data_IF_042394317087
#
_entry.id   IF_042394317087
#
_cell.length_a   1.000
_cell.length_b   1.000
_cell.length_c   1.000
_cell.angle_alpha   90.00
_cell.angle_beta   90.00
_cell.angle_gamma   90.00
#
_symmetry.space_group_name_H-M   'P 1'
#
loop_
_entity.id
_entity.type
_entity.pdbx_description
1 polymer ?
#
# COMPACT_ATOMS: atom_id res chain seq x y z
N UNK A 1 -26.92 4.37 -1.01
CA UNK A 1 -28.76 5.25 -0.33
C UNK A 1 -27.65 7.02 -0.75
N UNK A 2 -28.22 7.62 -0.38
CA UNK A 2 -27.83 9.12 -0.79
C UNK A 2 -26.36 9.44 -0.01
N UNK A 3 -26.46 9.43 1.32
CA UNK A 3 -25.52 9.46 1.46
C UNK A 3 -24.02 8.77 1.63
N UNK A 4 -24.37 7.23 1.37
CA UNK A 4 -23.17 5.88 0.95
C UNK A 4 -22.67 6.77 -0.34
N UNK A 5 -23.58 7.74 -1.51
CA UNK A 5 -23.48 7.93 -2.86
C UNK A 5 -22.48 9.20 -2.40
N UNK A 6 -22.72 9.92 -1.75
CA UNK A 6 -22.14 11.40 -1.28
C UNK A 6 -20.82 11.41 -0.75
N UNK A 7 -20.01 10.06 0.16
CA UNK A 7 -19.47 9.85 0.39
C UNK A 7 -18.91 9.37 -0.67
N UNK A 8 -18.84 8.25 -1.50
CA UNK A 8 -18.04 8.00 -2.70
C UNK A 8 -17.60 8.95 -3.41
N UNK A 9 -18.94 9.76 -3.57
CA UNK A 9 -17.83 11.24 -4.47
C UNK A 9 -16.96 11.64 -4.09
N UNK A 10 -17.47 12.27 -2.72
CA UNK A 10 -16.07 12.65 -1.85
C UNK A 10 -14.59 11.70 -1.94
N UNK A 11 -15.03 10.05 -2.06
CA UNK A 11 -13.47 9.40 -2.36
C UNK A 11 -12.56 9.53 -3.61
N UNK A 12 -14.00 9.56 -4.53
CA UNK A 12 -13.68 10.45 -5.93
C UNK A 12 -12.94 11.38 -6.58
N UNK A 13 -12.72 12.32 -5.22
CA UNK A 13 -12.52 13.58 -5.26
C UNK A 13 -11.36 13.36 -4.92
N UNK A 14 -11.08 12.17 -3.92
CA UNK A 14 -9.06 12.55 -3.43
C UNK A 14 -9.29 12.35 -2.18
N UNK A 15 -10.76 13.08 -1.43
CA UNK A 15 -11.05 12.57 0.09
C UNK A 15 -10.43 11.20 0.21
N UNK A 16 -9.68 11.29 1.72
CA UNK A 16 -9.93 10.03 2.52
C UNK A 16 -10.88 10.11 3.60
N UNK A 17 -12.21 9.15 2.90
CA UNK A 17 -13.57 9.05 3.87
C UNK A 17 -13.10 7.98 5.05
N UNK A 18 -13.26 8.49 6.36
CA UNK A 18 -13.40 7.24 7.42
C UNK A 18 -14.59 7.60 8.35
N UNK A 19 -15.08 6.57 8.35
CA UNK A 19 -16.56 6.20 8.96
C UNK A 19 -16.84 5.23 10.03
N UNK A 20 -17.64 5.47 11.10
CA UNK A 20 -18.04 4.55 11.65
C UNK A 20 -18.87 3.36 11.34
N UNK A 21 -18.32 2.32 11.77
CA UNK A 21 -19.33 1.11 11.46
C UNK A 21 -20.80 1.16 11.51
N UNK A 22 -21.04 1.68 12.77
CA UNK A 22 -22.41 2.49 14.18
C UNK A 22 -22.85 0.99 14.98
N UNK A 23 -23.49 1.38 16.12
CA UNK A 23 -23.46 0.89 17.15
C UNK A 23 -24.68 -0.10 17.06
N UNK A 24 -24.85 -0.93 16.22
CA UNK A 24 -25.95 -2.23 15.41
C UNK A 24 -25.45 -3.23 15.50
N UNK A 25 -24.89 -3.82 16.31
CA UNK A 25 -24.30 -4.83 16.38
C UNK A 25 -24.94 -5.78 17.56
N UNK A 26 -25.87 -5.29 18.01
CA UNK A 26 -26.58 -6.23 18.69
C UNK A 26 -28.58 -6.07 18.00
N UNK A 27 -29.21 -7.82 18.83
CA UNK A 27 -30.47 -7.36 18.78
C UNK A 27 -31.38 -6.35 18.57
N UNK A 28 -31.93 -5.82 17.69
CA UNK A 28 -33.08 -7.11 16.59
C UNK A 28 -31.53 -6.42 15.10
N UNK A 29 -30.69 -5.55 15.19
CA UNK A 29 -30.39 -5.05 14.21
C UNK A 29 -28.95 -5.29 14.05
N UNK A 30 -28.34 -6.55 13.34
CA UNK A 30 -26.88 -6.93 13.20
C UNK A 30 -26.17 -6.72 12.26
N UNK A 31 -26.63 -4.88 11.78
CA UNK A 31 -25.92 -4.62 9.72
C UNK A 31 -24.79 -3.09 10.48
N UNK A 32 -24.26 -2.99 9.20
CA UNK A 32 -23.68 -2.09 8.79
C UNK A 32 -24.55 -1.57 7.94
N UNK A 33 -24.90 0.11 8.33
CA UNK A 33 -25.61 0.93 8.15
C UNK A 33 -24.89 2.29 6.93
N UNK A 34 -25.39 3.23 6.38
CA UNK A 34 -25.24 4.55 5.52
C UNK A 34 -24.42 5.30 6.22
N UNK A 35 -23.36 5.47 6.38
CA UNK A 35 -22.55 5.89 4.90
C UNK A 35 -21.20 4.79 5.11
N UNK A 36 -21.51 3.74 6.22
CA UNK A 36 -20.39 2.68 6.61
C UNK A 36 -20.33 1.56 5.31
N UNK A 37 -21.74 1.36 4.37
CA UNK A 37 -21.35 0.28 3.12
C UNK A 37 -21.08 0.90 1.74
N UNK A 38 -20.92 2.04 2.02
CA UNK A 38 -19.65 2.71 0.77
C UNK A 38 -18.79 1.93 0.31
N UNK A 39 -18.47 1.91 -0.58
CA UNK A 39 -17.18 0.96 -1.49
C UNK A 39 -16.00 1.76 -1.02
N UNK A 40 -15.72 3.02 -1.16
CA UNK A 40 -14.31 3.73 -1.30
C UNK A 40 -14.10 4.40 0.30
N UNK A 41 -14.71 3.99 1.24
CA UNK A 41 -14.55 4.53 2.13
C UNK A 41 -14.21 3.35 3.18
N UNK A 42 -12.97 4.18 4.20
CA UNK A 42 -12.63 3.24 5.24
C UNK A 42 -13.72 3.30 6.63
N UNK A 43 -14.82 2.22 6.47
CA UNK A 43 -15.44 1.68 7.66
C UNK A 43 -14.09 1.37 8.94
N UNK A 44 -15.08 1.87 10.11
CA UNK A 44 -14.16 1.51 11.29
C UNK A 44 -14.86 1.13 12.75
N UNK A 45 -15.41 -0.46 12.65
CA UNK A 45 -15.91 -0.88 13.72
C UNK A 45 -15.06 -0.74 15.30
N UNK A 46 -15.69 -1.54 16.29
CA UNK A 46 -15.08 -0.88 17.67
C UNK A 46 -14.33 -2.39 18.41
N UNK A 47 -13.30 -2.04 18.78
CA UNK A 47 -12.79 -2.90 19.85
C UNK A 47 -12.72 -2.40 21.20
N UNK A 48 -12.38 -3.66 21.96
CA UNK A 48 -11.41 -2.88 23.34
C UNK A 48 -10.10 -3.06 23.65
N UNK A 49 -9.68 -2.59 24.65
CA UNK A 49 -7.84 -2.65 25.12
C UNK A 49 -7.43 -4.19 24.14
N UNK A 50 -8.15 -5.06 24.20
CA UNK A 50 -7.53 -6.83 24.23
C UNK A 50 -8.04 -6.87 22.98
N UNK A 51 -8.03 -6.00 21.91
CA UNK A 51 -8.63 -6.65 20.47
C UNK A 51 -10.13 -7.20 20.15
N UNK A 52 -10.90 -7.20 21.38
CA UNK A 52 -11.40 -7.82 21.46
C UNK A 52 -13.49 -7.01 20.62
N UNK A 53 -13.89 -7.84 20.07
CA UNK A 53 -15.40 -6.85 19.26
C UNK A 53 -15.93 -6.50 20.56
N UNK A 54 -16.43 -5.24 20.29
CA UNK A 54 -17.33 -4.62 21.27
C UNK A 54 -18.95 -5.00 20.63
N UNK A 55 -19.51 -5.64 21.89
CA UNK A 55 -20.97 -6.17 21.26
C UNK A 55 -22.08 -5.15 20.38
N UNK A 56 -22.05 -4.13 20.38
CA UNK A 56 -22.38 -2.92 20.06
C UNK A 56 -21.75 -2.96 18.71
N UNK A 57 -20.71 -3.14 17.91
CA UNK A 57 -20.29 -2.79 16.98
C UNK A 57 -21.08 -3.46 15.63
N UNK A 58 -21.56 -2.34 14.56
CA UNK A 58 -22.57 -3.04 13.23
C UNK A 58 -21.25 -4.01 12.58
N UNK A 59 -21.83 -4.83 12.37
CA UNK A 59 -21.21 -5.95 11.68
C UNK A 59 -21.72 -6.35 10.13
N UNK A 60 -21.14 -6.25 9.39
CA UNK A 60 -21.58 -6.22 7.84
C UNK A 60 -21.65 -7.68 7.74
N UNK A 61 -21.97 -8.31 6.17
CA UNK A 61 -21.72 -7.80 4.85
C UNK A 61 -22.60 -6.68 4.58
N UNK A 62 -22.05 -6.06 3.72
CA UNK A 62 -23.25 -5.05 3.50
C UNK A 62 -24.33 -5.95 2.60
N UNK A 63 -25.02 -5.03 2.00
CA UNK A 63 -26.35 -5.73 1.13
C UNK A 63 -25.88 -6.48 0.21
N UNK A 64 -25.14 -6.47 -0.69
CA UNK A 64 -24.82 -6.79 -1.60
C UNK A 64 -23.11 -7.50 -1.66
N UNK A 65 -22.96 -7.81 -0.30
CA UNK A 65 -22.19 -8.83 0.15
C UNK A 65 -20.28 -8.66 -0.13
N UNK A 66 -20.47 -6.74 0.09
CA UNK A 66 -19.03 -6.99 0.38
C UNK A 66 -18.31 -6.72 1.93
N UNK A 67 -17.48 -6.75 2.42
CA UNK A 67 -16.46 -7.26 3.66
C UNK A 67 -16.79 -5.58 4.22
N UNK A 68 -17.38 -5.25 5.32
CA UNK A 68 -17.41 -4.27 6.29
C UNK A 68 -17.63 -4.84 7.43
N UNK A 69 -17.03 -3.82 8.84
CA UNK A 69 -16.06 -2.90 8.08
C UNK A 69 -14.84 -3.69 7.65
N UNK A 70 -14.12 -2.28 7.06
CA UNK A 70 -12.56 -2.78 6.59
C UNK A 70 -12.13 -2.94 7.88
N UNK A 71 -11.49 -2.29 8.76
CA UNK A 71 -10.91 -2.66 9.93
C UNK A 71 -11.42 -1.95 11.31
N UNK A 72 -11.05 -2.35 12.71
CA UNK A 72 -11.68 -2.24 13.90
C UNK A 72 -10.29 -1.12 14.56
N UNK A 73 -11.03 -0.15 15.35
CA UNK A 73 -9.89 0.46 15.93
C UNK A 73 -10.89 0.41 17.52
N UNK A 74 -9.68 0.97 18.88
CA UNK A 74 -10.34 1.07 20.11
C UNK A 74 -11.75 1.92 20.18
N UNK A 75 -12.97 1.63 20.44
CA UNK A 75 -13.92 1.92 20.71
C UNK A 75 -14.64 1.74 22.41
N UNK A 76 -14.06 0.73 22.81
CA UNK A 76 -14.62 0.70 24.59
C UNK A 76 -13.39 1.02 25.13
N UNK A 77 -14.29 1.94 26.10
CA UNK A 77 -13.66 3.12 27.31
C UNK A 77 -12.07 3.89 26.54
N UNK A 78 -12.67 4.17 25.30
CA UNK A 78 -11.88 5.27 24.27
C UNK A 78 -11.52 6.16 25.17
N UNK A 79 -10.18 6.83 25.40
CA UNK A 79 -9.76 7.89 26.16
C UNK A 79 -10.46 9.18 25.11
N UNK A 80 -11.01 10.20 25.71
CA UNK A 80 -11.70 11.20 25.06
C UNK A 80 -11.52 12.68 25.97
N UNK A 81 -11.21 13.54 25.33
CA UNK A 81 -11.36 15.16 26.17
C UNK A 81 -12.75 15.45 26.32
N UNK A 82 -13.35 15.41 27.74
CA UNK A 82 -14.53 15.36 28.41
C UNK A 82 -14.92 17.04 28.43
N UNK A 83 -16.06 17.36 27.91
CA UNK A 83 -16.57 18.60 28.32
C UNK A 83 -15.70 19.25 29.39
N UNK A 84 -15.56 20.89 29.11
CA UNK A 84 -14.66 21.37 30.28
C UNK A 84 -13.44 21.18 30.54
N UNK A 85 -12.86 20.47 29.42
CA UNK A 85 -11.54 20.43 30.12
C UNK A 85 -10.79 19.21 30.73
N UNK A 86 -11.56 18.21 30.80
CA UNK A 86 -11.73 16.92 31.74
C UNK A 86 -11.23 15.96 30.20
N UNK A 87 -10.61 14.94 31.06
CA UNK A 87 -10.38 13.43 30.43
C UNK A 87 -11.14 12.80 30.65
N UNK A 88 -12.07 11.62 29.79
CA UNK A 88 -12.96 10.54 30.37
C UNK A 88 -12.75 9.33 29.35
N UNK A 89 -13.87 8.60 29.55
CA UNK A 89 -13.77 7.44 28.77
C UNK A 89 -15.29 7.14 28.36
N UNK A 90 -15.25 7.00 26.98
CA UNK A 90 -16.50 6.81 26.56
C UNK A 90 -16.28 5.30 25.74
N UNK A 91 -17.42 5.01 24.91
CA UNK A 91 -17.88 3.95 24.17
C UNK A 91 -18.59 3.92 22.88
N UNK A 92 -18.48 3.55 21.71
CA UNK A 92 -18.65 3.54 20.36
C UNK A 92 -17.83 3.72 19.39
N UNK A 93 -18.54 3.33 18.03
CA UNK A 93 -17.81 3.58 16.65
C UNK A 93 -17.54 4.83 16.49
N UNK A 94 -18.32 5.81 16.88
CA UNK A 94 -17.76 7.16 16.82
C UNK A 94 -16.41 7.70 17.22
N UNK A 95 -15.73 7.06 18.38
CA UNK A 95 -14.71 7.09 18.73
C UNK A 95 -13.38 6.13 18.01
N UNK A 96 -13.63 4.64 17.31
CA UNK A 96 -12.84 4.25 16.65
C UNK A 96 -12.63 5.11 15.44
N UNK A 97 -13.18 5.43 14.61
CA UNK A 97 -13.25 6.57 13.71
C UNK A 97 -12.36 7.85 13.77
N UNK A 98 -12.74 8.06 14.21
CA UNK A 98 -11.89 9.62 14.27
C UNK A 98 -10.07 9.19 14.85
N UNK A 99 -9.82 8.13 16.10
CA UNK A 99 -8.60 7.42 15.76
C UNK A 99 -8.05 7.07 15.03
N UNK A 100 -8.84 5.87 14.27
CA UNK A 100 -7.99 5.82 12.81
C UNK A 100 -7.79 6.80 11.52
N UNK A 101 -8.85 7.83 11.85
CA UNK A 101 -8.80 9.40 11.24
C UNK A 101 -7.15 9.84 11.48
N UNK A 102 -7.33 10.11 12.57
CA UNK A 102 -5.77 10.78 13.07
C UNK A 102 -4.50 9.68 12.58
N UNK A 103 -4.76 8.66 12.60
CA UNK A 103 -3.21 7.84 12.36
C UNK A 103 -3.63 7.58 10.40
N UNK A 104 -4.18 7.48 9.66
CA UNK A 104 -4.62 8.02 8.75
C UNK A 104 -3.92 8.94 7.98
N UNK A 105 -4.33 10.53 8.85
CA UNK A 105 -3.93 11.37 8.59
C UNK A 105 -1.76 11.62 8.71
N UNK A 106 -1.58 10.62 9.81
CA UNK A 106 0.07 10.71 9.92
C UNK A 106 0.41 9.78 8.52
N UNK A 107 -0.24 8.74 8.80
CA UNK A 107 0.55 8.20 7.22
C UNK A 107 0.55 8.29 5.91
N UNK A 108 -0.53 9.63 6.06
CA UNK A 108 -0.05 9.91 4.41
C UNK A 108 0.53 11.43 4.49
N UNK A 109 0.70 12.02 5.60
CA UNK A 109 2.25 12.53 6.02
C UNK A 109 3.28 11.82 5.55
N UNK A 110 3.59 10.72 6.10
CA UNK A 110 5.02 9.92 6.01
C UNK A 110 4.78 9.43 4.52
N UNK A 111 4.13 9.40 3.19
CA UNK A 111 3.86 9.39 1.87
C UNK A 111 3.22 10.19 1.49
N UNK A 112 3.44 11.50 0.92
CA UNK A 112 2.27 12.55 0.48
C UNK A 112 1.84 12.31 -1.08
N UNK A 113 2.83 11.61 -1.91
CA UNK A 113 2.57 10.76 -3.18
C UNK A 113 1.51 10.04 -2.54
N UNK A 114 0.78 9.38 -1.92
CA UNK A 114 -0.47 8.48 -1.84
C UNK A 114 -1.56 9.12 -2.26
N UNK A 115 -2.47 8.10 -2.71
CA UNK A 115 -3.73 8.33 -3.24
C UNK A 115 -5.03 7.85 -1.94
N UNK A 116 -5.37 8.33 -1.62
CA UNK A 116 -6.55 8.00 -0.93
C UNK A 116 -7.02 6.38 -1.26
N UNK A 117 -7.04 6.10 -2.13
CA UNK A 117 -6.89 3.96 -2.55
C UNK A 117 -6.25 3.73 -1.82
N UNK A 118 -4.90 4.41 -2.33
CA UNK A 118 -3.69 3.32 -1.98
C UNK A 118 -3.74 3.33 -0.42
N UNK A 119 -3.82 4.43 0.26
CA UNK A 119 -3.59 4.64 1.92
C UNK A 119 -4.96 3.13 2.48
N UNK A 120 -6.51 3.10 1.63
CA UNK A 120 -7.24 2.53 2.08
C UNK A 120 -6.25 1.00 1.97
N UNK A 121 -6.06 0.90 0.62
CA UNK A 121 -5.05 -0.90 0.38
C UNK A 121 -3.93 -1.16 1.50
N UNK A 122 -3.19 0.02 1.86
CA UNK A 122 -2.20 -0.16 2.57
C UNK A 122 -2.70 -0.68 4.25
N UNK A 123 -3.78 -0.17 4.39
CA UNK A 123 -4.17 -0.02 6.05
C UNK A 123 -4.72 -1.66 6.00
N UNK A 124 -5.68 -1.55 4.70
CA UNK A 124 -6.75 -3.17 4.76
C UNK A 124 -5.59 -4.40 4.98
N UNK A 125 -4.19 -4.61 3.99
CA UNK A 125 -3.11 -5.33 4.14
C UNK A 125 -2.26 -5.21 5.07
N UNK A 126 -2.19 -4.42 6.05
CA UNK A 126 -1.65 -4.19 7.26
C UNK A 126 -2.55 -5.19 8.29
N UNK A 127 -3.81 -5.15 8.53
CA UNK A 127 -4.41 -5.53 9.26
C UNK A 127 -4.03 -7.13 9.51
N UNK A 128 -4.71 -7.10 11.45
CA UNK A 128 -4.30 -8.38 11.86
C UNK A 128 -4.86 -9.72 11.25
N UNK A 129 -6.00 -9.62 9.95
CA UNK A 129 -6.19 -10.72 9.78
C UNK A 129 -6.48 -10.45 8.00
N UNK A 130 -5.88 -10.02 7.35
CA UNK A 130 -6.70 -9.86 6.33
C UNK A 130 -6.49 -10.56 4.89
N UNK A 131 -5.43 -12.02 5.33
CA UNK A 131 -5.97 -13.28 4.53
C UNK A 131 -7.07 -14.15 4.34
N UNK A 132 -8.01 -13.41 5.74
CA UNK A 132 -8.94 -14.30 6.30
C UNK A 132 -10.19 -12.83 6.84
N UNK A 133 -10.29 -12.30 6.24
CA UNK A 133 -11.32 -11.39 6.77
C UNK A 133 -12.63 -11.87 7.15
N UNK A 134 -13.28 -11.23 7.96
CA UNK A 134 -14.81 -11.56 8.57
C UNK A 134 -15.68 -10.45 8.26
N UNK A 135 -17.26 -10.66 8.87
CA UNK A 135 -18.03 -9.38 8.27
C UNK A 135 -18.23 -8.78 10.23
N UNK A 136 -17.35 -9.44 11.31
CA UNK A 136 -17.18 -9.11 12.37
C UNK A 136 -16.53 -7.72 12.48
N UNK A 137 -15.37 -8.10 12.60
CA UNK A 137 -13.75 -7.11 12.54
C UNK A 137 -13.12 -6.86 11.29
N UNK A 138 -13.64 -7.26 9.40
CA UNK A 138 -13.36 -6.95 8.62
C UNK A 138 -11.35 -7.76 8.78
N UNK A 139 -10.90 -6.45 7.99
CA UNK A 139 -9.40 -7.18 7.82
C UNK A 139 -8.68 -7.61 9.08
N UNK A 140 -9.24 -6.66 10.05
CA UNK A 140 -9.18 -6.56 11.69
C UNK A 140 -8.30 -5.42 12.22
N UNK A 141 -7.34 -5.47 13.07
CA UNK A 141 -6.75 -4.40 13.36
C UNK A 141 -5.42 -3.86 12.76
N UNK A 142 -5.12 -3.44 11.90
CA UNK A 142 -4.57 -2.04 11.69
C UNK A 142 -3.40 -1.88 12.23
N UNK A 143 -2.03 -2.27 11.50
CA UNK A 143 -0.74 -2.26 11.83
C UNK A 143 -0.06 -0.84 11.31
N UNK A 144 -0.20 0.22 11.75
CA UNK A 144 -0.01 1.76 10.70
C UNK A 144 1.85 1.47 10.25
N UNK A 145 2.12 0.90 11.28
CA UNK A 145 4.05 0.66 10.50
C UNK A 145 3.69 -0.10 9.43
N UNK A 146 3.24 -1.39 9.57
CA UNK A 146 3.54 -1.94 8.22
C UNK A 146 2.51 -1.58 7.25
N UNK A 147 1.42 -0.42 7.74
CA UNK A 147 0.90 0.23 6.26
C UNK A 147 1.57 1.17 5.44
N UNK A 148 2.65 1.60 6.75
CA UNK A 148 3.64 2.55 5.95
C UNK A 148 4.63 1.79 5.31
N UNK A 149 5.12 1.29 5.47
CA UNK A 149 6.44 0.25 4.84
C UNK A 149 5.39 -0.46 3.76
N UNK A 150 4.34 -0.86 3.40
CA UNK A 150 3.63 -1.45 2.13
C UNK A 150 3.37 0.02 1.32
N UNK A 151 3.33 1.30 1.83
CA UNK A 151 2.38 2.04 1.37
C UNK A 151 3.75 2.72 0.48
N UNK A 152 4.51 2.77 0.79
CA UNK A 152 6.47 3.42 0.58
C UNK A 152 7.15 2.55 -0.48
N UNK A 153 6.63 1.38 0.00
CA UNK A 153 7.54 0.15 -1.44
C UNK A 153 5.98 0.41 -2.81
N UNK A 154 4.87 0.65 -2.25
CA UNK A 154 3.73 0.61 -3.56
C UNK A 154 3.97 2.31 -4.71
N UNK A 155 4.05 3.29 -3.52
CA UNK A 155 3.98 4.50 -3.82
C UNK A 155 5.55 4.89 -4.49
N UNK A 156 6.76 4.43 -3.81
CA UNK A 156 7.99 4.48 -4.16
C UNK A 156 8.21 3.36 -5.35
N UNK A 157 7.80 2.52 -5.82
CA UNK A 157 7.65 1.35 -7.01
C UNK A 157 6.65 2.66 -8.18
N UNK A 158 5.63 3.23 -7.77
CA UNK A 158 4.94 3.94 -8.85
C UNK A 158 5.47 5.65 -8.96
N UNK A 159 6.49 5.90 -8.41
CA UNK A 159 7.11 6.54 -8.65
C UNK A 159 8.61 6.80 -9.71
N UNK A 160 9.06 5.67 -9.80
CA UNK A 160 9.90 4.90 -10.49
C UNK A 160 9.17 4.61 -12.07
N UNK A 161 7.90 3.58 -11.55
CA UNK A 161 6.89 4.03 -12.68
C UNK A 161 5.91 4.62 -13.58
N UNK A 162 6.52 6.32 -12.81
CA UNK A 162 5.44 7.16 -13.77
C UNK A 162 6.71 8.53 -14.78
N UNK A 163 7.69 7.31 -14.94
CA UNK A 163 8.24 7.63 -16.70
C UNK A 163 7.68 6.01 -17.06
N UNK A 164 6.48 5.79 -18.68
CA UNK A 164 6.33 4.99 -18.95
C UNK A 164 7.73 3.98 -19.32
N UNK A 165 8.38 4.08 -18.44
CA UNK A 165 9.45 2.82 -18.80
C UNK A 165 9.29 1.61 -18.46
N UNK A 166 9.64 0.79 -19.31
CA UNK A 166 9.84 -0.68 -19.13
C UNK A 166 10.07 -0.91 -17.64
N UNK A 167 9.61 -1.33 -17.16
CA UNK A 167 9.72 -2.05 -15.79
C UNK A 167 10.88 -3.04 -15.57
N UNK A 168 12.16 -2.35 -15.27
CA UNK A 168 13.57 -3.08 -15.03
C UNK A 168 13.72 -3.53 -13.63
N UNK A 169 13.68 -4.88 -13.50
CA UNK A 169 13.93 -5.63 -12.74
C UNK A 169 15.28 -6.13 -12.32
N UNK A 170 16.07 -6.11 -11.87
CA UNK A 170 17.68 -6.11 -11.48
C UNK A 170 17.80 -7.40 -10.06
N UNK A 171 18.54 -8.24 -10.80
CA UNK A 171 18.31 -9.73 -9.50
C UNK A 171 19.72 -10.79 -9.66
N UNK A 172 20.04 -10.86 -9.01
CA UNK A 172 20.19 -10.76 -7.31
C UNK A 172 20.99 -9.58 -7.11
N UNK A 173 20.53 -8.63 -6.59
CA UNK A 173 21.03 -7.09 -6.16
C UNK A 173 21.25 -7.33 -4.41
N UNK A 174 22.54 -7.50 -3.84
CA UNK A 174 24.13 -7.62 -4.21
C UNK A 174 24.24 -8.63 -5.04
N UNK A 175 25.10 -8.55 -5.93
CA UNK A 175 25.50 -10.17 -6.92
C UNK A 175 27.16 -10.69 -6.37
N UNK A 176 27.31 -11.66 -6.87
CA UNK A 176 28.60 -12.32 -6.73
C UNK A 176 28.72 -12.29 -8.61
N UNK A 177 28.65 -13.24 -9.41
CA UNK A 177 29.60 -13.29 -10.28
C UNK A 177 28.95 -13.34 -11.84
N UNK A 178 27.49 -12.68 -11.42
CA UNK A 178 26.75 -12.09 -12.44
C UNK A 178 25.07 -11.95 -11.79
N UNK A 179 24.64 -11.24 -12.90
CA UNK A 179 23.23 -10.72 -12.39
C UNK A 179 22.12 -11.14 -13.60
N UNK A 180 20.58 -10.52 -13.28
CA UNK A 180 19.93 -10.72 -14.50
C UNK A 180 18.93 -9.54 -14.23
N UNK A 181 18.43 -8.93 -15.64
CA UNK A 181 17.47 -7.94 -15.60
C UNK A 181 16.23 -8.71 -16.61
N UNK A 182 15.01 -8.41 -15.88
CA UNK A 182 13.84 -8.63 -15.99
C UNK A 182 13.02 -7.24 -16.84
N UNK A 183 12.92 -7.05 -17.84
CA UNK A 183 12.78 -5.77 -18.42
C UNK A 183 11.84 -6.44 -19.32
N UNK A 184 10.72 -5.11 -18.76
CA UNK A 184 8.74 -5.49 -19.49
C UNK A 184 9.44 -4.89 -21.21
N UNK A 185 9.13 -4.64 -22.40
CA UNK A 185 9.71 -3.82 -23.33
C UNK A 185 8.17 -3.84 -23.99
N UNK A 186 8.10 -2.69 -24.59
CA UNK A 186 6.97 -2.53 -25.55
C UNK A 186 6.99 -3.01 -26.88
N UNK A 187 8.24 -2.29 -27.05
CA UNK A 187 8.48 -2.78 -28.54
C UNK A 187 10.19 -3.99 -29.04
N UNK A 188 10.03 -4.26 -30.36
CA UNK A 188 10.94 -5.51 -30.36
C UNK A 188 12.18 -4.35 -31.18
N UNK A 189 13.56 -4.65 -30.36
CA UNK A 189 14.87 -3.33 -30.50
C UNK A 189 15.65 -4.33 -30.12
N UNK A 190 16.78 -3.99 -30.35
CA UNK A 190 18.26 -4.14 -29.78
C UNK A 190 18.29 -3.08 -28.61
N UNK A 191 18.16 -3.17 -27.35
CA UNK A 191 18.78 -2.57 -26.24
C UNK A 191 20.19 -2.64 -26.33
N UNK A 192 20.81 -1.55 -25.77
CA UNK A 192 22.34 -1.27 -25.37
C UNK A 192 22.30 -1.82 -23.74
N UNK A 193 23.29 -2.71 -23.49
CA UNK A 193 23.31 -2.54 -21.54
C UNK A 193 24.87 -1.99 -21.25
N UNK A 194 25.43 -1.45 -20.40
CA UNK A 194 26.49 -0.41 -19.87
C UNK A 194 26.48 -1.24 -18.73
N UNK A 195 27.62 -1.10 -18.09
CA UNK A 195 28.01 -1.12 -16.39
C UNK A 195 28.92 -0.07 -16.55
N UNK A 196 28.84 0.43 -15.13
CA UNK A 196 30.15 1.23 -14.81
C UNK A 196 30.42 1.32 -13.53
N UNK A 197 31.56 1.53 -13.18
CA UNK A 197 32.62 1.23 -11.53
C UNK A 197 31.53 3.04 -11.41
N UNK A 198 31.97 2.99 -9.86
CA UNK A 198 31.86 4.70 -9.40
C UNK A 198 33.09 5.50 -9.65
N UNK A 199 34.21 5.27 -10.55
CA UNK A 199 34.89 5.93 -11.09
C UNK A 199 33.92 6.61 -12.45
N UNK A 200 33.09 6.00 -13.09
CA UNK A 200 32.62 5.90 -14.07
C UNK A 200 33.50 5.25 -15.53
N UNK A 201 34.53 4.47 -15.04
CA UNK A 201 34.79 3.79 -16.08
C UNK A 201 33.81 2.56 -16.47
N UNK A 202 33.54 2.08 -18.20
CA UNK A 202 33.01 1.23 -18.27
C UNK A 202 33.73 -0.31 -18.25
N UNK A 203 32.88 -0.69 -17.35
CA UNK A 203 33.15 -2.34 -17.02
C UNK A 203 32.96 -3.47 -18.00
N UNK A 204 31.29 -3.29 -18.47
CA UNK A 204 30.62 -4.14 -19.55
C UNK A 204 29.83 -3.47 -20.27
N UNK A 205 29.84 -3.57 -21.64
CA UNK A 205 28.83 -3.14 -22.60
C UNK A 205 28.77 -4.21 -23.82
N UNK A 206 26.94 -4.80 -23.83
CA UNK A 206 26.96 -5.88 -24.01
C UNK A 206 24.75 -5.53 -24.86
N UNK A 207 24.96 -6.20 -25.90
CA UNK A 207 23.50 -5.56 -27.12
C UNK A 207 22.85 -6.94 -26.87
N UNK A 208 21.22 -6.74 -26.50
CA UNK A 208 20.47 -7.82 -26.28
C UNK A 208 19.08 -7.36 -27.42
N UNK A 209 18.60 -8.31 -27.76
CA UNK A 209 17.24 -8.10 -28.22
C UNK A 209 15.83 -8.35 -27.91
N UNK A 210 15.24 -7.65 -27.56
CA UNK A 210 14.26 -7.51 -26.57
C UNK A 210 12.89 -8.13 -27.89
N UNK A 211 11.76 -8.63 -27.09
CA UNK A 211 10.77 -8.47 -27.70
C UNK A 211 9.71 -7.63 -27.26
N UNK A 212 8.44 -7.19 -28.41
CA UNK A 212 7.52 -6.31 -28.17
C UNK A 212 6.56 -7.04 -26.60
N UNK A 213 5.83 -6.16 -26.35
CA UNK A 213 4.84 -6.74 -25.13
C UNK A 213 4.72 -7.86 -24.20
N UNK A 214 6.00 -8.17 -23.99
CA UNK A 214 6.61 -9.26 -22.99
C UNK A 214 8.16 -8.65 -21.79
N UNK A 215 8.19 -9.72 -20.69
CA UNK A 215 9.32 -9.64 -20.09
C UNK A 215 10.50 -10.14 -20.78
N UNK A 216 11.62 -9.59 -20.99
CA UNK A 216 12.70 -10.46 -21.57
C UNK A 216 13.87 -9.90 -20.35
N UNK A 217 14.42 -11.71 -20.05
CA UNK A 217 15.26 -11.48 -19.20
C UNK A 217 16.54 -11.69 -19.79
N UNK A 218 17.28 -10.26 -19.26
CA UNK A 218 18.60 -10.80 -19.72
C UNK A 218 19.98 -10.88 -18.65
N UNK A 219 20.57 -11.78 -18.99
CA UNK A 219 21.85 -11.96 -18.21
C UNK A 219 23.62 -11.70 -18.32
N UNK A 220 23.67 -10.89 -17.35
CA UNK A 220 25.49 -10.45 -17.93
C UNK A 220 25.60 -11.20 -16.44
N UNK A 221 26.84 -11.87 -16.87
CA UNK A 221 27.64 -13.42 -16.15
C UNK A 221 29.13 -12.84 -16.72
N UNK A 222 29.61 -13.87 -16.09
CA UNK A 222 31.52 -13.29 -16.33
C UNK A 222 32.21 -11.78 -15.39
N UNK A 223 31.38 -11.29 -14.44
CA UNK A 223 31.70 -10.25 -13.83
C UNK A 223 32.09 -10.65 -12.13
N UNK A 224 32.73 -11.58 -12.14
CA UNK A 224 33.29 -12.03 -10.60
C UNK A 224 34.53 -11.54 -10.53
N UNK A 225 35.36 -10.91 -11.91
CA UNK A 225 36.83 -10.55 -11.47
C UNK A 225 36.82 -9.25 -11.20
N UNK A 226 35.45 -8.19 -10.98
CA UNK A 226 35.00 -7.35 -10.55
C UNK A 226 35.14 -6.95 -8.81
N UNK A 227 35.58 -5.67 -8.40
CA UNK A 227 36.04 -5.49 -7.26
C UNK A 227 34.39 -5.26 -6.17
N UNK A 228 34.41 -5.69 -5.26
CA UNK A 228 33.21 -5.31 -4.14
C UNK A 228 33.33 -3.89 -4.05
N UNK A 229 32.10 -3.52 -4.53
CA UNK A 229 31.21 -1.87 -4.48
C UNK A 229 30.28 -1.65 -5.17
N UNK A 230 29.96 -0.21 -5.38
CA UNK A 230 28.61 0.17 -6.10
C UNK A 230 29.01 0.31 -7.62
N UNK A 231 28.16 -0.27 -8.38
CA UNK A 231 27.62 0.32 -9.79
C UNK A 231 27.04 0.88 -10.55
N UNK A 232 27.01 1.49 -11.25
CA UNK A 232 25.56 2.02 -12.47
C UNK A 232 25.30 0.99 -13.18
N UNK A 233 24.29 0.46 -13.71
CA UNK A 233 23.99 -0.20 -14.57
C UNK A 233 23.36 0.71 -15.82
N UNK A 234 23.25 0.97 -16.48
CA UNK A 234 22.56 1.84 -17.74
C UNK A 234 21.96 0.37 -18.73
N UNK A 235 20.52 0.55 -19.00
CA UNK A 235 20.21 0.11 -20.61
C UNK A 235 19.07 1.10 -20.95
N UNK A 236 19.93 1.11 -22.54
CA UNK A 236 20.03 1.94 -23.17
C UNK A 236 19.00 1.20 -24.19
N UNK A 237 17.19 1.78 -24.58
CA UNK A 237 16.70 1.78 -25.82
C UNK A 237 16.71 2.64 -26.81
N UNK A 238 16.23 2.34 -28.07
CA UNK A 238 15.94 3.82 -28.78
C UNK A 238 15.51 4.68 -28.53
N UNK A 239 14.67 5.08 -27.44
CA UNK A 239 13.76 6.39 -27.09
C UNK A 239 14.45 6.85 -25.82
N UNK A 240 15.05 6.17 -24.77
CA UNK A 240 15.56 6.37 -23.46
C UNK A 240 16.65 5.40 -23.07
N UNK A 241 17.36 6.15 -22.05
CA UNK A 241 18.20 5.54 -21.05
C UNK A 241 18.03 5.61 -19.52
N UNK A 242 17.74 4.37 -19.23
CA UNK A 242 17.77 4.14 -17.76
C UNK A 242 18.57 3.36 -16.93
N UNK A 243 19.01 4.12 -15.64
CA UNK A 243 20.15 3.95 -15.21
C UNK A 243 19.97 3.28 -13.70
N UNK A 244 20.27 2.49 -12.71
CA UNK A 244 19.76 2.00 -11.74
C UNK A 244 21.42 1.17 -10.99
N UNK A 245 21.32 1.48 -9.83
CA UNK A 245 22.66 1.62 -8.91
C UNK A 245 22.17 -0.17 -8.12
N UNK A 246 23.60 -0.86 -8.48
CA UNK A 246 23.90 -2.49 -7.83
C UNK A 246 24.99 -2.50 -7.07
N UNK A 247 24.87 -3.51 -6.18
CA UNK A 247 26.35 -3.64 -5.20
C UNK A 247 26.65 -5.03 -5.59
N UNK A 248 28.16 -5.02 -5.69
CA UNK A 248 28.65 -6.19 -6.01
C UNK A 248 29.52 -6.54 -4.73
N UNK A 249 29.33 -7.95 -4.14
CA UNK A 249 29.88 -8.78 -2.70
C UNK A 249 30.76 -9.51 -3.10
#
# INVERSE_FOLDING_TARGET
TIVTNAADWAASKGIFVTTSAGNSGGPPWFKITAPADADSVLTVGAVDSAGVIAGFSSRGLTFDGRIKPNTCARGVQAVIAANFGGIGLANGTSFSSPITAGAVACLWQSTPGATNMQLLQAIEQSSSQYFLPDSIKGYGIPDFCKADSILTFTVGFNSLAQTETELLVIYPNPFQAGFQIDLYSLKKEIIHVELFDVAGKKVSDTNHQVNANSHNMIFLKDLAHLTKGLYTLRVITSEKAISSKIIKQ
#
